data_IF_934189180467
#
_entry.id   IF_934189180467
#
_cell.length_a   1.000
_cell.length_b   1.000
_cell.length_c   1.000
_cell.angle_alpha   90.00
_cell.angle_beta   90.00
_cell.angle_gamma   90.00
#
_symmetry.space_group_name_H-M   'P 1'
#
loop_
_entity.id
_entity.type
_entity.pdbx_description
1 polymer ?
#
# COMPACT_ATOMS: atom_id res chain seq x y z
N UNK A 1 -17.85 10.40 -5.82
CA UNK A 1 -17.91 10.21 -5.01
C UNK A 1 -19.11 9.72 -4.10
N UNK A 2 -19.27 8.64 -3.52
CA UNK A 2 -20.56 7.91 -2.59
C UNK A 2 -20.09 8.34 -1.35
N UNK A 3 -21.38 8.98 -0.67
CA UNK A 3 -20.68 9.21 1.02
C UNK A 3 -20.44 8.27 1.92
N UNK A 4 -20.47 6.66 1.71
CA UNK A 4 -19.96 5.52 2.41
C UNK A 4 -18.16 5.61 2.40
N UNK A 5 -17.67 6.44 1.26
CA UNK A 5 -16.51 6.20 2.19
C UNK A 5 -15.37 7.04 2.99
N UNK A 6 -16.35 8.16 3.42
CA UNK A 6 -16.08 8.78 4.34
C UNK A 6 -16.59 7.94 6.01
N UNK A 7 -17.10 7.39 6.43
CA UNK A 7 -16.96 6.24 7.41
C UNK A 7 -16.22 5.00 7.11
N UNK A 8 -15.84 4.67 5.66
CA UNK A 8 -14.80 3.44 5.59
C UNK A 8 -13.40 4.04 5.79
N UNK A 9 -13.45 5.44 5.62
CA UNK A 9 -11.82 6.07 5.70
C UNK A 9 -11.70 5.87 7.70
N UNK A 10 -12.67 6.33 8.26
CA UNK A 10 -12.47 6.65 9.07
C UNK A 10 -12.31 4.92 10.18
N UNK A 11 -12.74 4.42 10.28
CA UNK A 11 -12.62 2.71 10.31
C UNK A 11 -11.78 1.97 9.75
N UNK A 12 -11.12 2.38 8.44
CA UNK A 12 -9.98 1.89 8.45
C UNK A 12 -8.82 2.30 8.76
N UNK A 13 -8.66 3.84 9.38
CA UNK A 13 -7.82 4.18 10.18
C UNK A 13 -7.31 3.66 11.54
N UNK A 14 -8.47 3.70 12.40
CA UNK A 14 -8.89 2.74 13.72
C UNK A 14 -8.35 1.42 13.48
N UNK A 15 -8.77 0.74 12.26
CA UNK A 15 -8.19 -0.86 12.02
C UNK A 15 -6.48 -0.47 12.02
N UNK A 16 -6.12 0.46 11.38
CA UNK A 16 -4.46 0.30 10.90
C UNK A 16 -4.02 0.89 12.61
N UNK A 17 -4.45 1.86 13.02
CA UNK A 17 -4.28 1.92 14.34
C UNK A 17 -4.08 0.75 15.52
N UNK A 18 -5.11 -0.30 15.83
CA UNK A 18 -4.95 -1.35 16.59
C UNK A 18 -4.45 -2.39 15.93
N UNK A 19 -4.01 -2.73 14.11
CA UNK A 19 -3.04 -3.17 13.91
C UNK A 19 -1.48 -3.19 13.87
N UNK A 20 -1.37 -1.30 13.95
CA UNK A 20 0.28 -1.13 14.42
C UNK A 20 0.74 -0.83 15.86
N UNK A 21 -0.28 -1.23 16.58
CA UNK A 21 -0.20 -1.69 18.39
C UNK A 21 0.87 -0.19 18.87
N UNK A 22 0.26 0.55 18.78
CA UNK A 22 0.91 1.82 18.70
C UNK A 22 0.99 2.29 20.27
N UNK A 23 0.72 1.48 21.17
CA UNK A 23 0.72 2.02 22.59
C UNK A 23 2.04 1.56 23.24
N UNK A 24 2.60 1.10 23.09
CA UNK A 24 4.67 0.32 23.45
C UNK A 24 5.29 0.48 22.02
N UNK A 25 5.12 1.77 21.06
CA UNK A 25 5.89 1.94 20.20
C UNK A 25 6.41 3.46 20.89
N UNK A 26 8.16 3.18 21.48
CA UNK A 26 8.42 4.50 21.11
C UNK A 26 8.88 5.36 19.70
N UNK A 27 8.27 6.22 19.76
CA UNK A 27 7.96 7.55 18.49
C UNK A 27 9.68 7.73 18.11
N UNK A 28 10.33 7.53 17.15
CA UNK A 28 11.36 7.27 16.98
C UNK A 28 11.15 8.68 15.61
N UNK A 29 13.02 8.75 15.19
CA UNK A 29 12.58 9.40 14.23
C UNK A 29 12.49 9.22 12.68
N UNK A 30 12.35 8.07 12.69
CA UNK A 30 12.05 7.22 11.44
C UNK A 30 10.43 7.27 11.17
N UNK A 31 9.57 6.96 12.33
CA UNK A 31 8.21 7.66 11.74
C UNK A 31 7.86 8.88 11.67
N UNK A 32 8.53 9.69 11.83
CA UNK A 32 7.95 11.29 11.88
C UNK A 32 8.81 11.18 10.00
N UNK A 33 9.47 10.24 9.26
CA UNK A 33 9.66 10.39 8.02
C UNK A 33 9.06 9.37 7.16
N UNK A 34 8.58 8.85 7.35
CA UNK A 34 7.30 7.51 7.16
C UNK A 34 5.67 8.37 7.03
N UNK A 35 5.34 9.43 7.99
CA UNK A 35 4.53 10.11 8.12
C UNK A 35 4.44 11.07 6.55
N UNK A 36 6.14 11.32 6.19
CA UNK A 36 6.25 12.52 5.67
C UNK A 36 6.37 11.67 4.39
N UNK A 37 6.59 10.40 4.11
CA UNK A 37 6.52 9.47 2.56
C UNK A 37 5.01 9.48 2.71
N UNK A 38 4.10 9.12 3.49
CA UNK A 38 3.07 8.74 3.02
C UNK A 38 2.00 9.92 2.11
N UNK A 39 2.71 11.40 2.93
CA UNK A 39 1.82 12.50 2.06
C UNK A 39 2.71 12.23 0.30
N UNK A 40 3.48 12.07 0.32
CA UNK A 40 4.05 12.29 -0.94
C UNK A 40 3.49 10.79 -1.47
N UNK A 41 3.22 9.79 -1.00
CA UNK A 41 2.77 8.63 -1.61
C UNK A 41 1.17 8.81 -1.81
N UNK A 42 0.54 9.50 -1.26
CA UNK A 42 -0.79 9.75 -1.78
C UNK A 42 -0.77 10.64 -2.84
N UNK A 43 0.13 12.30 -2.31
CA UNK A 43 0.04 12.61 -3.66
C UNK A 43 0.13 11.62 -5.53
N UNK A 44 1.01 11.06 -5.12
CA UNK A 44 1.06 9.69 -6.00
C UNK A 44 0.11 9.01 -7.00
N UNK A 45 -0.40 8.25 -5.34
CA UNK A 45 -1.47 7.63 -6.03
C UNK A 45 -2.77 8.74 -6.85
N UNK A 46 -3.00 9.47 -6.29
CA UNK A 46 -3.91 10.59 -7.10
C UNK A 46 -3.10 11.45 -8.62
N UNK A 47 -2.10 11.75 -8.65
CA UNK A 47 -1.47 11.89 -9.47
C UNK A 47 -1.28 10.81 -10.90
N UNK A 48 -0.86 9.16 -10.68
CA UNK A 48 -0.83 8.13 -11.46
C UNK A 48 -2.38 7.95 -11.59
N UNK A 49 -3.11 8.15 -10.55
CA UNK A 49 -4.75 7.79 -11.21
C UNK A 49 -5.59 8.25 -12.28
N UNK A 50 -5.06 9.47 -12.26
CA UNK A 50 -5.39 10.35 -13.20
C UNK A 50 -4.51 11.09 -14.63
N UNK A 51 -3.32 10.85 -14.11
CA UNK A 51 -2.59 9.94 -15.38
C UNK A 51 -2.63 8.74 -16.71
N UNK A 52 -2.85 7.68 -15.36
CA UNK A 52 -3.94 6.47 -15.95
C UNK A 52 -5.16 6.94 -16.62
N UNK A 53 -5.83 7.59 -16.18
CA UNK A 53 -7.35 7.92 -16.81
C UNK A 53 -7.12 8.66 -18.34
N UNK A 54 -6.03 9.49 -18.36
CA UNK A 54 -6.13 10.25 -19.22
C UNK A 54 -5.18 9.62 -20.48
N UNK A 55 -4.00 8.71 -20.32
CA UNK A 55 -3.00 8.30 -21.14
C UNK A 55 -3.25 6.96 -21.91
N UNK A 56 -3.92 6.00 -20.24
CA UNK A 56 -3.92 4.38 -20.88
C UNK A 56 -2.53 3.28 -20.95
N UNK A 57 -1.84 3.89 -20.31
CA UNK A 57 -0.41 3.29 -20.91
C UNK A 57 0.22 2.95 -19.19
N UNK A 58 -0.36 1.33 -18.70
CA UNK A 58 -0.21 1.37 -17.46
C UNK A 58 1.30 0.61 -17.35
N UNK A 59 1.43 -0.50 -18.21
CA UNK A 59 2.98 -0.88 -18.42
C UNK A 59 4.09 0.11 -18.43
N UNK A 60 4.05 0.88 -19.49
CA UNK A 60 4.87 1.76 -19.95
C UNK A 60 5.13 2.97 -18.50
N UNK A 61 4.10 3.20 -17.63
CA UNK A 61 4.23 4.25 -16.50
C UNK A 61 4.89 3.61 -15.48
N UNK A 62 4.57 2.16 -15.39
CA UNK A 62 4.82 1.36 -14.22
C UNK A 62 6.87 1.16 -14.06
N UNK A 63 6.98 1.06 -15.52
CA UNK A 63 8.67 0.72 -16.17
C UNK A 63 9.59 1.84 -16.17
N UNK A 64 8.41 3.16 -16.44
CA UNK A 64 9.49 4.45 -16.38
C UNK A 64 9.56 4.62 -15.04
N UNK A 65 8.56 4.60 -13.88
CA UNK A 65 8.79 5.12 -12.59
C UNK A 65 9.65 3.74 -12.05
N UNK A 66 9.49 2.37 -11.92
CA UNK A 66 10.98 1.59 -11.72
C UNK A 66 11.92 2.05 -11.95
N UNK A 67 12.60 2.30 -13.15
CA UNK A 67 13.79 3.00 -14.00
C UNK A 67 14.13 4.29 -13.07
N UNK A 68 13.62 4.92 -13.15
CA UNK A 68 13.30 6.75 -12.01
C UNK A 68 13.95 6.15 -10.93
N UNK A 69 12.79 5.26 -10.10
CA UNK A 69 13.22 5.41 -8.75
C UNK A 69 14.69 4.24 -8.56
N UNK A 70 15.01 3.39 -9.32
CA UNK A 70 16.08 2.25 -9.50
C UNK A 70 17.36 3.19 -9.35
N UNK A 71 17.30 4.03 -10.47
CA UNK A 71 18.25 5.17 -10.87
C UNK A 71 18.66 6.34 -9.98
N UNK A 72 17.63 6.71 -9.14
CA UNK A 72 17.65 7.37 -7.99
C UNK A 72 18.22 6.54 -7.05
N UNK A 73 17.93 5.51 -6.37
CA UNK A 73 18.70 5.26 -5.26
C UNK A 73 19.41 4.72 -5.49
N UNK A 74 20.02 3.85 -6.56
CA UNK A 74 21.44 3.73 -6.78
C UNK A 74 22.83 5.46 -6.77
N UNK A 75 22.29 6.04 -7.17
CA UNK A 75 22.91 7.21 -6.77
C UNK A 75 23.18 7.63 -5.58
N UNK A 76 22.28 7.74 -4.85
CA UNK A 76 22.25 7.84 -3.68
C UNK A 76 22.84 7.05 -2.41
N UNK A 77 22.46 5.87 -2.77
CA UNK A 77 23.02 4.60 -2.12
C UNK A 77 24.95 4.65 -2.13
N UNK A 78 25.47 5.41 -3.50
CA UNK A 78 26.68 5.18 -3.54
C UNK A 78 27.05 6.73 -2.94
N UNK A 79 26.47 7.65 -2.70
CA UNK A 79 26.52 9.11 -1.85
C UNK A 79 26.58 8.74 -0.46
N UNK A 80 25.56 8.39 0.01
CA UNK A 80 25.53 8.12 1.70
C UNK A 80 25.59 6.73 2.44
N UNK A 81 25.85 5.57 1.57
CA UNK A 81 26.05 4.28 2.29
C UNK A 81 26.88 3.99 1.39
N UNK A 82 27.72 2.85 2.75
CA UNK A 82 28.89 1.74 2.51
C UNK A 82 28.42 1.10 1.69
N UNK A 83 28.65 0.94 0.29
CA UNK A 83 28.17 -0.28 -0.44
C UNK A 83 28.76 -1.30 -0.55
N UNK A 84 28.17 -2.72 -0.19
CA UNK A 84 29.13 -4.13 0.46
C UNK A 84 28.73 -5.04 -0.75
N UNK A 85 29.01 -5.15 -1.62
CA UNK A 85 28.86 -6.44 -2.96
C UNK A 85 28.69 -7.56 -2.26
N UNK A 86 29.29 -7.83 -0.78
CA UNK A 86 29.00 -9.55 -0.42
C UNK A 86 27.86 -9.54 0.42
N UNK A 87 27.32 -8.39 1.72
CA UNK A 87 26.09 -8.55 1.75
C UNK A 87 24.98 -8.18 1.05
N UNK A 88 25.32 -7.43 -0.61
CA UNK A 88 24.25 -7.90 -1.60
C UNK A 88 23.88 -9.11 -1.90
N UNK A 89 25.28 -10.03 -2.46
CA UNK A 89 24.54 -11.14 -2.93
C UNK A 89 24.11 -11.85 -2.04
N UNK A 90 24.50 -11.55 -0.34
CA UNK A 90 24.34 -12.83 0.89
C UNK A 90 22.44 -12.53 0.65
N UNK A 91 21.83 -11.60 0.11
CA UNK A 91 20.68 -11.08 0.12
C UNK A 91 19.92 -11.16 -1.31
N UNK A 92 20.46 -11.54 -2.14
CA UNK A 92 20.47 -11.86 -3.53
C UNK A 92 18.52 -12.26 -3.58
N UNK A 93 17.88 -13.13 -3.06
CA UNK A 93 17.09 -13.94 -3.06
C UNK A 93 15.76 -12.64 -2.53
N UNK A 94 16.12 -12.30 -1.54
CA UNK A 94 14.99 -11.34 -1.11
C UNK A 94 14.88 -9.98 -2.05
N UNK A 95 16.20 -9.68 -2.49
CA UNK A 95 16.31 -8.48 -3.49
C UNK A 95 15.50 -8.67 -4.65
N UNK A 96 16.04 -9.90 -5.20
CA UNK A 96 15.21 -10.22 -6.50
C UNK A 96 13.68 -10.71 -6.11
N UNK A 97 12.85 -11.08 -5.20
CA UNK A 97 11.78 -11.27 -4.63
C UNK A 97 11.24 -9.62 -4.95
N UNK A 98 11.92 -8.95 -4.13
CA UNK A 98 11.12 -7.38 -3.82
C UNK A 98 11.11 -6.78 -5.11
N UNK A 99 11.95 -6.80 -5.78
CA UNK A 99 12.24 -6.20 -7.27
C UNK A 99 11.18 -6.61 -7.59
N UNK A 100 11.15 -8.39 -8.09
CA UNK A 100 10.49 -8.77 -9.51
C UNK A 100 8.98 -8.80 -9.07
N UNK A 101 8.44 -9.21 -7.56
CA UNK A 101 7.30 -9.23 -7.26
C UNK A 101 6.22 -8.05 -6.70
N UNK A 102 7.41 -7.60 -5.44
CA UNK A 102 6.78 -6.49 -5.21
C UNK A 102 7.06 -5.21 -6.04
N UNK A 103 7.83 -4.55 -6.70
CA UNK A 103 8.20 -4.16 -7.90
C UNK A 103 7.72 -3.39 -8.65
N UNK A 104 7.96 -4.71 -9.58
CA UNK A 104 7.72 -5.20 -10.46
C UNK A 104 5.93 -5.70 -10.98
N UNK A 105 5.38 -6.90 -10.99
CA UNK A 105 4.09 -7.50 -10.68
C UNK A 105 3.14 -6.50 -9.87
N UNK A 106 3.01 -6.09 -8.35
CA UNK A 106 2.53 -5.62 -7.67
C UNK A 106 2.30 -4.17 -8.15
N UNK A 107 3.39 -3.35 -8.57
CA UNK A 107 3.34 -2.31 -8.94
C UNK A 107 2.68 -1.63 -10.57
N UNK A 108 3.00 -2.82 -11.30
CA UNK A 108 1.95 -2.76 -12.83
C UNK A 108 0.29 -2.61 -12.53
N UNK A 109 0.21 -3.94 -11.48
CA UNK A 109 -0.95 -4.67 -11.39
C UNK A 109 -1.75 -3.20 -10.23
N UNK A 110 -1.32 -2.55 -10.27
CA UNK A 110 -1.84 -1.44 -9.20
C UNK A 110 -1.88 -0.14 -10.25
N UNK A 111 -1.20 -0.03 -10.94
CA UNK A 111 -1.61 1.04 -12.22
C UNK A 111 -2.51 0.12 -13.44
N UNK A 112 -2.91 -0.99 -13.36
CA UNK A 112 -4.00 -1.33 -14.43
C UNK A 112 -5.37 -1.03 -13.00
N UNK A 113 -5.07 -1.20 -11.94
CA UNK A 113 -6.34 -1.12 -11.19
C UNK A 113 -6.77 0.26 -10.94
N UNK A 114 -5.58 1.35 -10.98
CA UNK A 114 -5.74 2.52 -10.22
C UNK A 114 -6.69 3.39 -11.84
N UNK A 115 -6.40 3.03 -12.84
CA UNK A 115 -7.29 2.95 -14.19
C UNK A 115 -8.80 2.87 -13.97
N UNK A 116 -9.19 2.19 -13.20
CA UNK A 116 -10.83 1.58 -13.36
C UNK A 116 -11.64 2.22 -11.92
N UNK A 117 -10.45 2.35 -11.31
CA UNK A 117 -10.85 2.63 -9.18
C UNK A 117 -10.86 3.92 -9.41
N UNK A 118 -11.65 4.72 -8.56
CA UNK A 118 -11.39 5.90 -8.03
C UNK A 118 -10.00 5.95 -6.69
N UNK A 119 -9.59 7.00 -6.76
CA UNK A 119 -8.44 7.10 -5.74
C UNK A 119 -8.58 7.32 -4.20
N UNK A 120 -9.65 7.54 -3.69
CA UNK A 120 -10.33 7.19 -2.14
C UNK A 120 -10.23 5.73 -2.42
N UNK A 121 -11.17 4.73 -2.87
CA UNK A 121 -11.29 3.72 -2.34
C UNK A 121 -10.21 2.57 -2.74
N UNK A 122 -9.75 3.23 -4.06
CA UNK A 122 -8.08 2.58 -4.29
C UNK A 122 -7.39 2.36 -2.84
N UNK A 123 -7.26 3.50 -2.41
CA UNK A 123 -6.46 3.80 -1.07
C UNK A 123 -6.56 2.86 0.01
N UNK A 124 -7.94 2.69 0.41
CA UNK A 124 -8.44 1.88 1.11
C UNK A 124 -8.30 0.25 0.85
N UNK A 125 -8.54 -0.22 -0.26
CA UNK A 125 -7.91 -1.17 -0.77
C UNK A 125 -6.61 -1.75 -0.46
N UNK A 126 -5.58 -0.93 -0.73
CA UNK A 126 -4.12 -0.91 -0.52
C UNK A 126 -4.32 -1.33 1.14
N UNK A 127 -4.76 -1.15 2.03
CA UNK A 127 -5.06 -0.78 3.31
C UNK A 127 -4.48 -2.73 3.87
N UNK A 128 -5.45 -2.94 2.79
CA UNK A 128 -5.37 -5.07 2.98
C UNK A 128 -4.03 -5.36 3.34
N UNK A 129 -2.93 -4.81 2.15
CA UNK A 129 -1.61 -4.85 2.23
C UNK A 129 -1.05 -5.08 4.20
N UNK A 130 -1.66 -4.24 5.19
CA UNK A 130 -1.36 -4.74 6.12
C UNK A 130 -2.03 -5.70 7.07
N UNK A 131 -3.42 -6.45 6.48
CA UNK A 131 -3.84 -7.41 6.47
C UNK A 131 -3.01 -8.45 6.01
N UNK A 132 -2.58 -8.62 5.20
CA UNK A 132 -1.86 -9.89 4.42
C UNK A 132 -0.68 -10.35 4.91
N UNK A 133 0.00 -8.80 5.24
CA UNK A 133 1.19 -8.84 6.01
C UNK A 133 1.07 -9.39 7.47
N UNK A 134 0.19 -8.94 8.43
CA UNK A 134 -0.03 -9.77 9.58
C UNK A 134 -0.09 -11.39 9.09
N UNK A 135 -0.93 -11.44 8.77
CA UNK A 135 -1.58 -12.82 8.80
C UNK A 135 -0.31 -14.01 8.10
N UNK A 136 0.64 -13.15 6.86
CA UNK A 136 2.03 -13.89 6.40
C UNK A 136 2.95 -13.69 7.65
N UNK A 137 3.08 -12.88 8.55
CA UNK A 137 4.10 -12.86 9.72
C UNK A 137 3.33 -14.04 10.81
N UNK A 138 2.29 -14.16 10.60
CA UNK A 138 1.48 -15.13 11.45
C UNK A 138 1.74 -16.76 11.02
N UNK A 139 1.59 -16.73 9.86
CA UNK A 139 1.88 -18.73 9.09
C UNK A 139 3.40 -18.68 8.68
N UNK A 140 3.92 -17.65 8.64
CA UNK A 140 5.52 -17.63 7.63
C UNK A 140 6.50 -17.41 9.51
N UNK A 141 6.39 -16.77 9.83
CA UNK A 141 7.09 -16.16 10.82
C UNK A 141 6.97 -16.77 12.26
N UNK A 142 5.66 -16.94 12.65
CA UNK A 142 5.29 -17.59 13.95
C UNK A 142 5.03 -16.75 14.76
N UNK A 143 4.58 -15.27 14.16
CA UNK A 143 4.31 -14.71 15.31
C UNK A 143 2.87 -14.34 15.95
N UNK A 144 3.06 -14.20 17.29
CA UNK A 144 1.84 -14.30 17.84
C UNK A 144 1.24 -12.84 17.65
N UNK A 145 -0.32 -12.95 17.12
CA UNK A 145 -1.60 -11.66 16.68
C UNK A 145 -1.98 -11.79 18.22
N UNK A 146 -2.20 -10.85 18.63
CA UNK A 146 -2.66 -10.22 19.85
C UNK A 146 -4.44 -9.68 19.23
N UNK A 147 -5.18 -9.64 20.44
CA UNK A 147 -6.66 -9.69 19.89
C UNK A 147 -6.77 -8.00 19.51
N UNK A 148 -5.94 -7.25 19.51
CA UNK A 148 -5.69 -5.91 18.81
C UNK A 148 -5.60 -5.51 17.51
N UNK A 149 -4.39 -6.71 17.16
CA UNK A 149 -4.25 -7.30 16.00
C UNK A 149 -5.61 -7.80 15.34
N UNK A 150 -5.96 -8.58 15.50
CA UNK A 150 -6.93 -9.22 14.90
C UNK A 150 -8.21 -7.94 14.86
N UNK A 151 -8.45 -7.48 15.76
CA UNK A 151 -9.56 -6.38 15.76
C UNK A 151 -9.23 -5.56 14.78
N UNK A 152 -8.18 -4.82 14.31
CA UNK A 152 -7.56 -4.21 13.83
C UNK A 152 -7.89 -4.78 12.21
N UNK A 153 -7.21 -5.98 11.79
CA UNK A 153 -7.50 -6.33 10.41
C UNK A 153 -9.08 -6.78 10.16
N UNK A 154 -9.52 -7.07 10.94
CA UNK A 154 -11.08 -7.13 11.01
C UNK A 154 -11.54 -5.77 10.38
N UNK A 155 -11.15 -5.27 11.06
CA UNK A 155 -12.16 -3.43 11.06
C UNK A 155 -11.53 -2.77 9.55
N UNK A 156 -10.32 -3.33 9.07
CA UNK A 156 -9.94 -3.05 7.99
C UNK A 156 -10.35 -3.42 6.41
N UNK A 157 -10.92 -5.22 6.79
CA UNK A 157 -11.57 -5.94 5.95
C UNK A 157 -13.02 -5.21 5.92
N UNK A 158 -13.77 -4.36 7.06
CA UNK A 158 -15.13 -4.21 6.98
C UNK A 158 -15.00 -3.00 6.46
N UNK A 159 -14.46 -2.29 6.55
CA UNK A 159 -13.90 -0.47 6.04
C UNK A 159 -13.76 -1.16 4.12
N UNK A 160 -13.24 -1.88 3.61
CA UNK A 160 -13.03 -2.29 2.24
C UNK A 160 -14.44 -2.56 1.72
N UNK A 161 -14.97 -3.44 2.66
CA UNK A 161 -16.28 -4.30 1.94
C UNK A 161 -17.39 -3.05 2.17
N UNK A 162 -17.11 -1.81 3.05
CA UNK A 162 -18.23 -1.10 3.03
C UNK A 162 -18.19 0.17 1.91
N UNK A 163 -16.59 0.10 1.63
CA UNK A 163 -16.51 1.24 0.50
C UNK A 163 -16.53 0.40 -0.96
N UNK A 164 -16.68 -0.67 -1.33
CA UNK A 164 -17.11 -1.36 -2.16
C UNK A 164 -18.20 -1.36 -2.69
N UNK A 165 -19.22 -2.25 -1.29
CA UNK A 165 -20.58 -2.87 -1.50
C UNK A 165 -21.61 -1.64 -1.53
N UNK A 166 -21.07 -0.76 -0.66
CA UNK A 166 -22.48 0.45 -0.24
C UNK A 166 -22.47 1.27 -1.98
N UNK A 167 -21.39 1.66 -2.28
CA UNK A 167 -21.91 2.53 -3.42
C UNK A 167 -22.85 1.36 -4.43
N UNK A 168 -22.63 0.01 -5.00
CA UNK A 168 -22.82 -0.93 -5.82
C UNK A 168 -24.55 -1.24 -5.15
N UNK A 169 -24.74 -1.37 -4.39
CA UNK A 169 -26.16 -1.75 -3.74
C UNK A 169 -26.97 -0.19 -4.18
N UNK A 170 -26.60 0.80 -3.86
CA UNK A 170 -27.72 1.92 -4.27
C UNK A 170 -27.28 2.06 -6.34
N UNK A 171 -26.81 1.72 -7.13
CA UNK A 171 -26.50 1.65 -8.64
C UNK A 171 -28.26 0.24 -8.58
N UNK A 172 -28.29 -0.66 -7.98
CA UNK A 172 -29.17 -1.57 -8.59
C UNK A 172 -30.34 -0.99 -7.72
N UNK A 173 -30.42 -0.43 -7.04
CA UNK A 173 -32.09 0.07 -6.45
C UNK A 173 -32.48 1.03 -7.19
N UNK A 174 -31.52 1.63 -8.00
CA UNK A 174 -31.80 2.78 -9.13
C UNK A 174 -32.07 2.35 -10.59
N UNK A 175 -31.91 1.09 -11.00
CA UNK A 175 -32.22 0.17 -12.16
C UNK A 175 -33.90 -0.39 -12.00
N UNK A 176 -34.31 -0.57 -11.13
CA UNK A 176 -35.56 -1.37 -10.89
C UNK A 176 -36.99 -0.03 -10.65
#
# INVERSE_FOLDING_TARGET
>A
MHWSIWPSIFICLIGVYFLSNFSNAEILLGDGLVIICSFFWALHIIFAGKFMEKFNIPLIFASLQAILVGTYSIFFAFIFEEVNLSKIILEQYSIIYAGVFSGGIAFTLQMYAQKNIDEAPAAIIYSLEGVFAAVAGWIILNQILDLNNILGCFLILFAVLLSQLAPSLKRSSVSN
#
